data_IF_088825144004
#
_entry.id   IF_088825144004
#
_cell.length_a   1.000
_cell.length_b   1.000
_cell.length_c   1.000
_cell.angle_alpha   90.00
_cell.angle_beta   90.00
_cell.angle_gamma   90.00
#
_symmetry.space_group_name_H-M   'P 1'
#
loop_
_entity.id
_entity.type
_entity.pdbx_description
1 polymer ?
#
# COMPACT_ATOMS: atom_id res chain seq x y z
N UNK A 1 -11.26 -8.25 -17.31
CA UNK A 1 -11.84 -8.05 -18.25
C UNK A 1 -12.66 -9.40 -18.24
N UNK A 2 -12.94 -10.57 -17.79
CA UNK A 2 -13.62 -11.44 -18.12
C UNK A 2 -14.89 -10.80 -17.50
N UNK A 3 -15.44 -10.06 -16.81
CA UNK A 3 -16.94 -9.74 -16.92
C UNK A 3 -17.43 -8.77 -17.95
N UNK A 4 -16.50 -8.27 -18.33
CA UNK A 4 -17.06 -7.32 -19.98
C UNK A 4 -16.82 -8.21 -20.98
N UNK A 5 -16.16 -9.18 -21.15
CA UNK A 5 -16.35 -10.31 -22.14
C UNK A 5 -17.25 -10.69 -22.49
N UNK A 6 -17.91 -11.32 -20.88
CA UNK A 6 -19.50 -12.29 -20.54
C UNK A 6 -20.56 -10.90 -20.77
N UNK A 7 -20.50 -9.55 -20.92
CA UNK A 7 -21.25 -8.93 -21.49
C UNK A 7 -22.20 -8.41 -20.05
N UNK A 8 -21.59 -8.85 -18.94
CA UNK A 8 -21.93 -8.65 -17.06
C UNK A 8 -21.85 -7.35 -16.93
N UNK A 9 -22.96 -6.99 -16.12
CA UNK A 9 -23.24 -6.09 -15.06
C UNK A 9 -22.28 -5.24 -14.60
N UNK A 10 -21.96 -6.03 -13.51
CA UNK A 10 -20.82 -5.47 -12.57
C UNK A 10 -19.64 -5.66 -13.14
N UNK A 11 -18.83 -4.48 -12.48
CA UNK A 11 -17.42 -3.66 -12.43
C UNK A 11 -17.03 -4.21 -11.39
N UNK A 12 -14.89 -4.39 -11.79
CA UNK A 12 -14.40 -4.48 -10.30
C UNK A 12 -13.20 -3.43 -10.40
N UNK A 13 -12.64 -2.67 -9.39
CA UNK A 13 -11.81 -2.29 -9.27
C UNK A 13 -10.80 -2.65 -8.46
N UNK A 14 -9.44 -2.74 -8.20
CA UNK A 14 -8.10 -2.60 -7.50
C UNK A 14 -7.95 -1.71 -6.60
N UNK A 15 -8.04 -1.44 -5.60
CA UNK A 15 -7.60 -0.52 -4.30
C UNK A 15 -6.25 -1.19 -4.25
N UNK A 16 -4.84 -0.28 -4.77
CA UNK A 16 -3.73 -0.25 -3.99
C UNK A 16 -2.86 0.99 -3.15
N UNK A 17 -3.05 1.21 -2.14
CA UNK A 17 -3.23 1.90 -0.78
C UNK A 17 -1.69 1.72 -0.61
N UNK A 18 -0.97 2.73 -0.61
CA UNK A 18 0.38 3.33 0.02
C UNK A 18 -0.11 3.29 1.89
N UNK A 19 0.69 4.09 2.96
CA UNK A 19 0.12 3.84 3.98
C UNK A 19 -0.78 5.05 3.82
N UNK A 20 -1.80 3.87 4.83
CA UNK A 20 -3.14 4.64 6.11
C UNK A 20 -3.05 4.65 7.03
N UNK A 21 -3.30 5.63 7.77
CA UNK A 21 -3.39 5.36 9.52
C UNK A 21 -4.78 4.00 9.78
N UNK A 22 -4.38 3.45 9.90
CA UNK A 22 -5.14 1.71 10.05
C UNK A 22 -4.18 1.02 11.22
N UNK A 23 -5.11 -0.04 12.09
CA UNK A 23 -4.40 -0.44 12.83
C UNK A 23 -3.48 -2.18 12.15
N UNK A 24 -3.21 -2.28 11.04
CA UNK A 24 -2.89 -3.20 10.62
C UNK A 24 -1.32 -3.49 11.34
N UNK A 25 -0.31 -2.94 11.65
CA UNK A 25 0.73 -3.12 12.03
C UNK A 25 -0.07 -3.91 13.83
N UNK A 26 -0.92 -4.13 14.35
CA UNK A 26 -1.53 -4.81 15.43
C UNK A 26 -2.70 -5.80 14.21
N UNK A 27 -2.47 -6.36 13.70
CA UNK A 27 -3.04 -7.74 12.69
C UNK A 27 -2.70 -8.80 13.40
N UNK A 28 -1.99 -9.25 14.12
CA UNK A 28 -1.67 -10.65 15.20
C UNK A 28 -3.21 -10.68 15.60
N UNK A 29 -4.00 -9.45 16.41
CA UNK A 29 -5.12 -9.69 16.84
C UNK A 29 -6.23 -10.24 16.08
N UNK A 30 -6.44 -10.28 14.91
CA UNK A 30 -6.92 -10.82 13.88
C UNK A 30 -6.63 -12.43 13.16
N UNK A 31 -5.43 -12.90 13.84
CA UNK A 31 -4.87 -14.57 13.31
C UNK A 31 -5.63 -15.45 14.15
N UNK A 32 -6.19 -16.15 13.51
CA UNK A 32 -6.76 -17.07 13.43
C UNK A 32 -5.83 -18.26 14.67
N UNK A 33 -6.84 -18.68 15.73
CA UNK A 33 -6.01 -19.23 16.55
C UNK A 33 -5.11 -20.76 15.97
N UNK A 34 -5.74 -21.44 15.17
CA UNK A 34 -4.77 -22.82 14.75
C UNK A 34 -3.47 -21.98 13.59
N UNK A 35 -3.54 -20.97 13.04
CA UNK A 35 -2.25 -20.15 12.90
C UNK A 35 -1.65 -19.33 13.97
N UNK A 36 -1.77 -19.72 15.16
CA UNK A 36 -1.13 -18.95 16.33
C UNK A 36 0.22 -19.62 16.28
N UNK A 37 1.41 -18.72 15.65
CA UNK A 37 2.85 -19.35 16.44
C UNK A 37 3.33 -19.96 17.63
N UNK A 38 3.01 -20.98 18.04
CA UNK A 38 3.71 -20.97 20.09
C UNK A 38 4.86 -20.48 19.80
N UNK A 39 5.89 -20.78 18.42
CA UNK A 39 7.28 -20.12 19.13
C UNK A 39 7.84 -18.87 18.58
N UNK A 40 6.68 -17.75 18.73
CA UNK A 40 7.15 -16.29 18.35
C UNK A 40 6.66 -16.19 19.98
N UNK A 41 7.77 -15.42 20.60
CA UNK A 41 7.78 -14.57 21.83
C UNK A 41 6.61 -13.50 21.91
N UNK A 42 5.71 -13.35 22.31
CA UNK A 42 4.09 -12.86 22.60
C UNK A 42 4.85 -11.27 23.03
N UNK A 43 6.22 -11.36 23.31
CA UNK A 43 6.50 -9.80 24.39
C UNK A 43 8.14 -9.92 23.86
N UNK A 44 8.55 -9.50 23.12
CA UNK A 44 9.73 -8.76 22.74
C UNK A 44 9.77 -7.16 23.06
N UNK A 45 10.55 -6.69 23.92
CA UNK A 45 10.06 -5.39 24.31
C UNK A 45 10.83 -4.50 23.11
N UNK A 46 11.75 -5.08 21.96
CA UNK A 46 12.47 -3.85 21.32
C UNK A 46 11.56 -4.33 19.48
N UNK A 47 10.87 -5.62 19.38
CA UNK A 47 9.47 -5.48 18.25
C UNK A 47 9.06 -4.61 18.82
N UNK A 48 8.40 -4.89 19.97
CA UNK A 48 6.90 -4.05 19.96
C UNK A 48 7.46 -1.86 20.39
N UNK A 49 8.76 -1.69 20.70
CA UNK A 49 8.73 -0.49 20.08
C UNK A 49 9.38 -0.01 18.56
N UNK A 50 9.40 -1.03 18.32
CA UNK A 50 9.61 -0.57 17.04
C UNK A 50 7.84 -0.54 16.12
N UNK A 51 7.29 -1.50 16.80
CA UNK A 51 6.02 -1.38 16.39
C UNK A 51 4.74 -0.02 16.64
N UNK A 52 5.14 0.61 17.80
CA UNK A 52 4.72 1.64 18.50
C UNK A 52 5.17 2.86 18.09
N UNK A 53 6.64 2.72 16.80
CA UNK A 53 7.52 4.07 16.43
C UNK A 53 6.50 3.94 15.25
N UNK A 54 6.35 3.07 14.31
CA UNK A 54 5.87 2.66 13.20
C UNK A 54 4.25 3.48 13.05
N UNK A 55 3.57 2.81 13.91
CA UNK A 55 2.59 2.76 14.38
C UNK A 55 2.03 4.71 14.88
N UNK A 56 2.86 5.15 15.29
CA UNK A 56 3.19 6.79 15.23
C UNK A 56 3.07 7.55 14.26
N UNK A 57 4.08 6.78 13.45
CA UNK A 57 4.43 7.55 12.12
C UNK A 57 3.13 6.90 10.74
N UNK A 58 2.48 6.24 11.26
CA UNK A 58 1.40 5.55 10.35
C UNK A 58 0.46 6.82 10.21
N UNK A 59 0.08 7.35 11.90
CA UNK A 59 -1.26 7.85 12.35
C UNK A 59 -0.34 9.21 12.46
N UNK A 60 0.92 10.23 11.61
CA UNK A 60 1.31 11.22 11.67
C UNK A 60 1.18 10.97 10.05
N UNK A 61 1.51 10.13 9.32
CA UNK A 61 1.55 10.67 7.87
C UNK A 61 0.88 10.12 6.83
N UNK A 62 0.71 8.98 7.34
CA UNK A 62 -0.84 8.16 6.33
C UNK A 62 -1.96 8.49 6.26
N UNK A 63 -2.45 8.59 5.09
CA UNK A 63 -3.71 8.75 5.23
C UNK A 63 -4.69 8.84 5.57
N UNK A 64 -6.11 9.29 6.35
CA UNK A 64 -6.92 9.03 6.72
C UNK A 64 -7.96 7.62 5.98
N UNK A 65 -8.35 6.63 6.53
CA UNK A 65 -9.16 5.63 6.23
C UNK A 65 -10.62 6.66 5.44
N UNK A 66 -11.02 7.43 6.10
CA UNK A 66 -11.96 8.65 5.09
C UNK A 66 -11.74 9.31 3.71
N UNK A 67 -10.25 9.29 3.54
CA UNK A 67 -9.77 9.93 2.11
C UNK A 67 -9.71 8.39 1.41
N UNK A 68 -8.89 7.37 1.96
CA UNK A 68 -8.97 6.69 1.03
C UNK A 68 -10.44 6.31 0.45
N UNK A 69 -11.92 6.18 1.67
CA UNK A 69 -13.19 6.31 0.73
C UNK A 69 -13.39 6.64 0.03
N UNK A 70 -13.04 8.00 0.03
CA UNK A 70 -13.69 9.29 -0.86
C UNK A 70 -13.28 8.80 -2.46
N UNK A 71 -11.72 8.17 -2.43
CA UNK A 71 -11.23 8.07 -4.06
C UNK A 71 -11.70 6.47 -4.40
N UNK A 72 -12.21 5.61 -3.33
CA UNK A 72 -12.87 4.56 -3.67
C UNK A 72 -14.32 4.54 -4.45
N UNK A 73 -15.15 5.77 -4.02
CA UNK A 73 -16.64 5.78 -4.26
C UNK A 73 -15.94 7.10 -5.65
N UNK A 74 -15.19 7.51 -5.57
CA UNK A 74 -15.24 8.03 -7.40
C UNK A 74 -14.64 7.35 -8.38
N UNK A 75 -14.08 6.17 -7.42
CA UNK A 75 -13.51 5.17 -8.72
C UNK A 75 -14.63 4.39 -8.78
N UNK A 76 -15.59 4.02 -7.95
CA UNK A 76 -16.87 3.36 -8.23
C UNK A 76 -17.36 4.22 -9.69
N UNK A 77 -17.70 5.24 -9.19
CA UNK A 77 -19.00 6.05 -9.95
C UNK A 77 -17.68 6.25 -11.22
N UNK A 78 -16.57 6.38 -11.61
CA UNK A 78 -15.95 6.49 -12.92
C UNK A 78 -16.06 5.16 -13.41
N UNK A 79 -16.09 4.23 -13.42
CA UNK A 79 -16.07 2.75 -13.61
C UNK A 79 -14.26 2.73 -13.41
N UNK A 80 -13.32 3.12 -12.18
CA UNK A 80 -12.21 3.51 -12.72
C UNK A 80 -11.43 1.53 -12.20
N UNK A 81 -10.45 1.03 -12.70
CA UNK A 81 -10.08 -0.39 -12.54
C UNK A 81 -9.21 0.26 -11.69
N UNK A 82 -8.22 0.58 -11.71
CA UNK A 82 -6.76 0.72 -11.16
C UNK A 82 -6.72 2.21 -10.12
N UNK A 83 -7.54 2.04 -8.50
CA UNK A 83 -6.73 2.75 -8.00
C UNK A 83 -6.02 3.02 -6.95
N UNK A 84 -4.88 3.83 -7.40
CA UNK A 84 -3.74 4.57 -6.93
C UNK A 84 -3.84 5.60 -6.40
N UNK A 85 -3.99 5.50 -4.67
CA UNK A 85 -4.32 6.21 -3.67
C UNK A 85 -3.30 7.48 -3.35
N UNK A 86 -2.04 6.98 -3.86
CA UNK A 86 -1.08 7.51 -3.29
C UNK A 86 0.10 7.68 -4.51
N UNK A 87 -0.18 8.67 -5.65
CA UNK A 87 0.41 9.06 -6.49
C UNK A 87 1.96 9.16 -6.47
N UNK A 88 2.51 9.65 -5.57
CA UNK A 88 3.87 9.97 -4.95
C UNK A 88 4.68 8.65 -5.36
N UNK A 89 3.84 7.43 -5.41
CA UNK A 89 4.46 5.90 -5.50
C UNK A 89 4.63 5.37 -7.03
N UNK A 90 4.11 6.79 -8.21
CA UNK A 90 4.26 6.42 -9.46
C UNK A 90 5.43 5.98 -9.58
N UNK A 91 6.36 6.92 -9.66
CA UNK A 91 7.67 6.98 -9.93
C UNK A 91 8.31 5.91 -9.77
N UNK A 92 8.04 5.24 -8.49
CA UNK A 92 8.60 4.12 -8.25
C UNK A 92 8.41 2.33 -9.03
N UNK A 93 6.96 2.70 -9.32
CA UNK A 93 6.19 1.91 -10.35
C UNK A 93 7.11 1.65 -11.37
N UNK A 94 6.87 2.74 -11.99
CA UNK A 94 7.62 3.35 -13.35
C UNK A 94 9.01 2.52 -13.34
N UNK A 95 9.65 3.13 -12.76
CA UNK A 95 11.19 2.04 -12.73
C UNK A 95 11.07 0.77 -12.70
N UNK A 96 10.46 0.19 -12.01
CA UNK A 96 10.25 -1.22 -11.76
C UNK A 96 9.50 -1.67 -13.42
N UNK A 97 8.60 -1.29 -13.27
CA UNK A 97 8.23 -1.56 -15.46
C UNK A 97 9.19 -1.37 -16.32
N UNK A 98 9.90 -0.36 -15.84
CA UNK A 98 10.91 -0.42 -16.96
C UNK A 98 12.20 -1.30 -16.87
N UNK A 99 12.70 -1.63 -15.72
CA UNK A 99 13.04 -2.79 -15.48
C UNK A 99 13.09 -4.08 -15.34
N UNK A 100 11.48 -4.33 -15.65
CA UNK A 100 11.69 -5.37 -16.25
C UNK A 100 11.31 -5.65 -17.83
N UNK A 101 11.10 -4.69 -18.45
CA UNK A 101 11.09 -4.53 -19.64
C UNK A 101 12.23 -4.49 -20.44
N UNK A 102 13.64 -4.49 -19.50
CA UNK A 102 15.04 -4.16 -20.51
C UNK A 102 15.39 -5.77 -19.73
N UNK A 103 14.87 -6.02 -18.84
CA UNK A 103 15.69 -7.04 -18.28
C UNK A 103 16.44 -6.81 -16.99
N UNK A 104 16.27 -5.87 -16.34
CA UNK A 104 17.62 -5.03 -15.37
C UNK A 104 17.32 -6.51 -14.43
N UNK A 105 18.21 -5.84 -12.77
CA UNK A 105 17.74 -6.52 -11.98
C UNK A 105 16.82 -5.46 -10.93
N UNK A 106 16.35 -5.99 -10.14
CA UNK A 106 15.82 -5.08 -8.99
C UNK A 106 16.51 -4.58 -8.28
N UNK A 107 16.15 -2.97 -8.40
CA UNK A 107 17.28 -2.19 -7.54
C UNK A 107 17.13 -2.24 -5.62
N UNK A 108 17.81 -2.42 -5.15
CA UNK A 108 17.28 -2.91 -3.51
C UNK A 108 17.29 -1.09 -2.85
N UNK A 109 17.76 -0.63 -3.44
CA UNK A 109 17.05 1.08 -3.05
C UNK A 109 16.73 1.98 -4.32
N UNK A 110 16.05 2.90 -4.42
CA UNK A 110 15.97 3.96 -5.58
C UNK A 110 17.41 4.86 -5.72
N UNK A 111 17.16 5.06 -7.24
CA UNK A 111 17.86 5.81 -7.74
C UNK A 111 18.20 6.76 -6.94
N UNK A 112 19.36 7.50 -6.95
CA UNK A 112 19.28 9.06 -6.57
C UNK A 112 17.83 10.04 -7.25
N UNK A 113 17.80 10.07 -8.76
CA UNK A 113 17.24 10.77 -9.00
C UNK A 113 15.93 10.31 -9.01
N UNK A 114 15.28 8.98 -8.60
CA UNK A 114 14.00 8.62 -8.16
C UNK A 114 14.10 9.02 -6.47
N UNK A 115 14.71 9.08 -5.74
CA UNK A 115 14.75 9.52 -4.25
C UNK A 115 14.49 11.09 -4.86
N UNK A 116 14.97 11.65 -4.95
CA UNK A 116 14.54 13.18 -5.28
C UNK A 116 13.22 13.41 -5.66
N UNK A 117 12.99 12.83 -7.07
CA UNK A 117 11.78 12.95 -7.68
C UNK A 117 10.42 12.76 -6.15
N UNK A 118 10.85 11.50 -5.69
CA UNK A 118 9.76 10.90 -4.52
C UNK A 118 9.74 12.25 -3.51
N UNK A 119 10.90 12.43 -2.91
CA UNK A 119 11.00 13.79 -1.83
C UNK A 119 10.08 14.93 -2.47
N UNK A 120 10.00 14.96 -3.94
CA UNK A 120 9.76 16.67 -3.64
C UNK A 120 7.86 16.34 -4.17
N UNK A 121 7.04 15.09 -4.25
CA UNK A 121 6.42 14.32 -4.21
C UNK A 121 5.33 14.28 -3.06
N UNK A 122 6.38 14.54 -2.03
CA UNK A 122 5.92 14.24 -0.59
C UNK A 122 4.89 15.41 0.04
N UNK A 123 3.57 15.43 0.15
CA UNK A 123 2.88 16.21 0.94
C UNK A 123 3.73 17.06 2.18
N UNK A 124 3.13 18.37 1.64
CA UNK A 124 3.77 19.06 2.96
C UNK A 124 3.12 19.08 4.26
#
# INVERSE_FOLDING_TARGET
MQLQREGLKPRVSVLCPGFVDTNILYSDRNRPAEFADASTPQTDPAANAIRERAAAELKKSGLSPRAIGEQVLAAIRDERFYILTHPELNPVIEQRMQDILTGNNPAAVPSPGLMQKLNALRPR
#
